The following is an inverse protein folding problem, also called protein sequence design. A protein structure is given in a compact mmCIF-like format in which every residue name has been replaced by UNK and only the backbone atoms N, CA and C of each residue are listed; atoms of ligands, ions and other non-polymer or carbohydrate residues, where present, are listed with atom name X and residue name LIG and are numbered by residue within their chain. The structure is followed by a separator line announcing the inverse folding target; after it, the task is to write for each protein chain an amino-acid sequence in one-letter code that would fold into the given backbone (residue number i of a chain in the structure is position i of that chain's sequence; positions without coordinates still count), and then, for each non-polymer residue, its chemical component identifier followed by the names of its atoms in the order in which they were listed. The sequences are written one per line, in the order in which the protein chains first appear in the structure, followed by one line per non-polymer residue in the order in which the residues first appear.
data_IF_488428603910
#
_entry.id   IF_488428603910
#
_cell.length_a   1.000
_cell.length_b   1.000
_cell.length_c   1.000
_cell.angle_alpha   90.00
_cell.angle_beta   90.00
_cell.angle_gamma   90.00
#
_symmetry.space_group_name_H-M   'P 1'
#
loop_
_entity.id
_entity.type
_entity.pdbx_description
1 polymer ?
#
# COMPACT_ATOMS: atom_id res chain seq x y z
N UNK A 1 15.34 -9.18 13.01
CA UNK A 1 16.23 -8.77 14.63
C UNK A 1 14.94 -8.35 15.45
N UNK A 2 14.17 -8.06 15.44
CA UNK A 2 13.07 -7.58 16.62
C UNK A 2 12.14 -8.47 17.20
N UNK A 3 12.17 -9.86 15.82
CA UNK A 3 11.03 -10.98 16.37
C UNK A 3 12.07 -12.39 16.74
N UNK A 4 13.58 -12.09 16.75
CA UNK A 4 14.44 -12.74 17.64
C UNK A 4 14.63 -12.22 19.10
N UNK A 5 14.56 -11.11 18.99
CA UNK A 5 14.73 -10.15 20.16
C UNK A 5 13.90 -10.72 21.57
N UNK A 6 12.32 -10.41 20.96
CA UNK A 6 11.48 -10.23 21.22
C UNK A 6 11.35 -12.24 22.13
N UNK A 7 11.44 -12.92 20.81
CA UNK A 7 11.59 -14.65 21.40
C UNK A 7 12.56 -14.92 22.18
N UNK A 8 13.75 -14.45 22.82
CA UNK A 8 14.65 -14.55 23.02
C UNK A 8 14.10 -14.25 24.88
N UNK A 9 13.54 -12.49 24.64
CA UNK A 9 12.77 -11.98 26.02
C UNK A 9 11.95 -12.70 26.65
N UNK A 10 11.15 -12.83 25.88
CA UNK A 10 9.99 -13.76 26.32
C UNK A 10 10.03 -15.45 26.13
N UNK A 11 10.96 -16.32 25.83
CA UNK A 11 10.90 -17.19 25.43
C UNK A 11 10.03 -17.79 24.85
N UNK A 12 9.25 -16.93 23.64
CA UNK A 12 8.35 -17.44 23.01
C UNK A 12 8.34 -17.38 21.56
N UNK A 13 7.43 -18.35 20.77
CA UNK A 13 7.79 -18.20 19.03
C UNK A 13 6.87 -16.75 18.62
N UNK A 14 7.55 -15.88 17.91
CA UNK A 14 7.05 -14.44 17.27
C UNK A 14 6.94 -14.47 16.00
N UNK A 15 5.43 -14.55 15.59
CA UNK A 15 5.20 -14.39 14.41
C UNK A 15 4.66 -13.04 13.68
N UNK A 16 5.41 -12.98 12.73
CA UNK A 16 5.18 -11.54 12.13
C UNK A 16 4.09 -11.27 11.18
N UNK A 17 2.77 -10.61 11.24
CA UNK A 17 2.29 -10.53 9.90
C UNK A 17 1.88 -9.07 9.32
N UNK A 18 2.55 -9.11 8.18
CA UNK A 18 2.03 -7.60 7.49
C UNK A 18 0.77 -7.23 7.30
N UNK A 19 0.70 -6.21 7.11
CA UNK A 19 -0.40 -4.88 7.48
C UNK A 19 -0.45 -4.05 6.42
N UNK A 20 -1.45 -3.90 5.21
CA UNK A 20 -1.18 -3.14 4.45
C UNK A 20 -2.16 -2.36 4.02
N UNK A 21 -2.47 -1.02 3.95
CA UNK A 21 -3.72 -0.56 3.82
C UNK A 21 -4.00 0.25 2.75
N UNK A 22 -2.94 0.04 1.48
CA UNK A 22 -2.66 0.95 -0.05
C UNK A 22 -4.31 0.09 -0.34
N UNK A 23 -4.67 0.74 -1.24
CA UNK A 23 -5.42 -0.35 -2.43
C UNK A 23 -4.85 -1.55 -2.77
N UNK A 24 -4.06 -1.73 -3.39
CA UNK A 24 -2.85 -2.89 -3.78
C UNK A 24 -2.79 -3.76 -3.06
N UNK A 25 -2.56 -3.29 -1.51
CA UNK A 25 -2.35 -4.19 -0.74
C UNK A 25 -3.87 -4.61 0.14
N UNK A 26 -4.55 -3.91 -0.16
CA UNK A 26 -6.55 -4.85 0.10
C UNK A 26 -7.10 -5.63 -1.03
N UNK A 27 -6.67 -5.48 -2.12
CA UNK A 27 -7.07 -6.08 -3.40
C UNK A 27 -6.15 -7.68 -3.30
N UNK A 28 -5.00 -7.63 -2.60
CA UNK A 28 -4.33 -8.92 -2.44
C UNK A 28 -4.92 -10.06 -2.06
N UNK A 29 -4.67 -11.06 -2.36
CA UNK A 29 -5.49 -12.98 -1.75
C UNK A 29 -4.71 -12.83 -0.02
N UNK A 30 -4.01 -12.07 0.16
CA UNK A 30 -3.33 -12.04 1.55
C UNK A 30 -3.83 -11.10 2.36
N UNK A 31 -4.76 -10.07 2.08
CA UNK A 31 -5.20 -9.38 2.66
C UNK A 31 -6.44 -10.15 3.71
N UNK A 32 -7.40 -10.60 3.37
CA UNK A 32 -8.01 -11.61 3.99
C UNK A 32 -7.79 -12.58 5.01
N UNK A 33 -6.55 -13.25 5.31
CA UNK A 33 -5.88 -13.87 5.61
C UNK A 33 -4.93 -13.39 7.00
N UNK A 34 -4.55 -12.34 6.77
CA UNK A 34 -3.51 -11.74 7.48
C UNK A 34 -4.74 -11.14 8.23
N UNK A 35 -5.82 -10.51 8.34
CA UNK A 35 -6.98 -9.99 8.80
C UNK A 35 -7.47 -10.65 9.62
N UNK A 36 -7.25 -11.91 9.83
CA UNK A 36 -8.38 -12.76 10.22
C UNK A 36 -7.06 -13.56 11.22
N UNK A 37 -5.80 -13.59 10.66
CA UNK A 37 -4.59 -13.61 12.02
C UNK A 37 -4.38 -12.73 12.96
N UNK A 38 -4.77 -11.56 12.53
CA UNK A 38 -4.71 -10.05 13.69
C UNK A 38 -6.09 -10.11 14.21
N UNK A 39 -6.96 -11.01 14.17
CA UNK A 39 -8.15 -10.98 14.39
C UNK A 39 -8.80 -9.47 14.88
N UNK A 40 -8.68 -8.56 13.32
CA UNK A 40 -8.99 -7.42 13.61
C UNK A 40 -10.66 -7.54 13.41
N UNK A 41 -11.57 -6.72 14.27
CA UNK A 41 -12.89 -6.40 13.97
C UNK A 41 -13.03 -5.20 12.60
N UNK A 42 -14.14 -5.65 11.64
CA UNK A 42 -14.63 -5.35 10.39
C UNK A 42 -14.38 -3.47 10.64
N UNK A 43 -15.18 -2.77 12.26
CA UNK A 43 -15.37 -1.88 12.11
C UNK A 43 -14.16 -1.06 12.23
N UNK A 44 -13.16 -1.53 12.97
CA UNK A 44 -11.75 -1.18 13.44
C UNK A 44 -11.08 -1.30 12.00
N UNK A 45 -11.06 -1.93 10.90
CA UNK A 45 -10.14 -1.75 9.53
C UNK A 45 -10.65 -1.07 8.80
N UNK A 46 -11.85 -1.09 9.07
CA UNK A 46 -12.94 0.54 7.80
C UNK A 46 -12.61 1.98 8.75
N UNK A 47 -12.31 1.89 10.01
CA UNK A 47 -12.03 3.28 10.42
C UNK A 47 -10.24 3.43 9.84
N UNK A 48 -10.24 2.41 10.10
CA UNK A 48 -7.97 2.43 9.41
C UNK A 48 -8.07 2.98 8.59
N UNK A 49 -8.86 2.66 7.31
CA UNK A 49 -9.12 2.60 6.18
C UNK A 49 -9.61 3.79 5.49
N UNK A 50 -10.47 4.53 6.55
CA UNK A 50 -11.26 5.79 6.38
C UNK A 50 -9.95 7.38 6.46
N UNK A 51 -8.85 6.27 7.31
CA UNK A 51 -8.01 7.41 7.94
C UNK A 51 -6.98 7.44 6.83
N UNK A 52 -7.03 6.35 6.83
CA UNK A 52 -5.56 6.30 5.51
C UNK A 52 -6.41 7.12 4.14
N UNK A 53 -7.26 6.52 3.63
CA UNK A 53 -8.19 7.88 2.69
C UNK A 53 -8.38 8.88 3.11
N UNK A 54 -8.44 10.08 4.21
CA UNK A 54 -8.29 10.65 4.61
C UNK A 54 -7.32 11.22 4.54
N UNK A 55 -6.28 10.96 4.75
CA UNK A 55 -4.81 11.42 4.89
C UNK A 55 -4.37 11.17 3.38
N UNK A 56 -4.80 10.36 2.48
CA UNK A 56 -4.26 10.52 1.22
C UNK A 56 -5.27 11.48 0.36
N UNK A 57 -6.50 11.75 0.44
CA UNK A 57 -6.93 13.24 -0.19
C UNK A 57 -6.25 14.56 0.08
N UNK A 58 -5.90 14.27 1.47
CA UNK A 58 -5.43 15.74 2.09
C UNK A 58 -4.04 16.01 1.55
N UNK A 59 -3.69 14.76 1.27
CA UNK A 59 -1.94 14.82 0.84
C UNK A 59 -2.56 15.16 -1.03
N UNK A 60 -3.57 14.57 -1.48
CA UNK A 60 -3.32 14.85 -2.90
C UNK A 60 -4.04 16.62 -3.00
N UNK A 61 -4.78 17.02 -2.33
CA UNK A 61 -5.08 18.71 -2.45
C UNK A 61 -4.40 19.37 -2.06
N UNK A 62 -3.22 18.64 -1.28
CA UNK A 62 -2.48 20.09 -0.45
C UNK A 62 -1.38 20.15 -1.68
N UNK A 63 -0.74 18.52 -2.58
CA UNK A 63 -0.24 18.55 -3.99
C UNK A 63 -0.43 19.15 -4.62
N UNK A 64 -1.65 19.36 -4.89
CA UNK A 64 -2.57 20.19 -5.86
C UNK A 64 -2.21 21.70 -5.96
N UNK A 65 -2.59 22.39 -4.92
CA UNK A 65 -2.61 23.45 -4.17
C UNK A 65 -1.13 24.05 -4.54
N UNK A 66 0.18 23.40 -4.25
CA UNK A 66 1.56 23.34 -3.83
C UNK A 66 1.48 23.41 -5.90
N UNK A 67 1.26 23.39 -6.83
CA UNK A 67 1.44 22.77 -7.78
C UNK A 67 2.57 21.74 -8.16
N UNK A 68 2.35 21.09 -7.14
CA UNK A 68 3.09 19.05 -6.87
C UNK A 68 2.73 18.52 -8.26
N UNK A 69 2.12 18.91 -9.33
CA UNK A 69 1.45 17.81 -10.24
C UNK A 69 2.90 17.90 -11.52
N UNK A 70 4.14 17.88 -10.82
CA UNK A 70 5.05 17.98 -12.06
C UNK A 70 5.76 16.19 -11.56
N UNK A 71 5.47 15.77 -10.11
CA UNK A 71 5.25 14.24 -9.84
C UNK A 71 4.41 13.42 -10.74
N UNK A 72 3.14 13.81 -10.60
CA UNK A 72 2.48 13.14 -11.46
C UNK A 72 2.57 13.17 -12.96
N UNK A 73 3.07 13.43 -13.77
CA UNK A 73 3.37 14.06 -14.87
C UNK A 73 4.40 13.39 -15.04
N UNK A 74 5.22 13.13 -14.50
CA UNK A 74 6.71 12.33 -14.44
C UNK A 74 6.16 10.55 -14.81
N UNK A 75 5.02 10.26 -13.88
CA UNK A 75 4.75 8.66 -13.68
C UNK A 75 3.53 8.74 -15.17
N UNK A 76 2.72 9.81 -15.49
CA UNK A 76 2.30 9.76 -16.75
C UNK A 76 3.02 9.41 -18.41
N UNK A 77 4.18 9.82 -17.56
CA UNK A 77 5.32 10.18 -19.20
C UNK A 77 6.10 8.74 -19.06
N UNK A 78 6.71 8.36 -17.56
CA UNK A 78 6.99 6.55 -18.18
C UNK A 78 5.72 5.84 -18.46
N UNK A 79 4.45 5.69 -17.99
CA UNK A 79 3.31 4.65 -18.57
C UNK A 79 3.29 5.42 -19.92
N UNK A 80 3.41 6.38 -20.76
CA UNK A 80 3.29 6.49 -22.35
C UNK A 80 4.54 6.44 -22.57
N UNK A 81 5.54 6.22 -22.46
CA UNK A 81 7.18 5.22 -23.01
C UNK A 81 6.97 4.18 -22.54
N UNK A 82 6.10 3.32 -21.82
CA UNK A 82 5.94 2.01 -21.57
C UNK A 82 5.07 1.59 -22.50
N UNK A 83 3.72 2.03 -22.96
CA UNK A 83 2.92 2.43 -23.96
C UNK A 83 3.30 1.92 -25.15
N UNK A 84 4.24 2.77 -25.68
CA UNK A 84 4.65 3.07 -27.20
C UNK A 84 5.94 2.16 -26.81
N UNK A 85 6.44 1.56 -25.80
CA UNK A 85 7.69 0.61 -26.33
C UNK A 85 6.76 -0.98 -26.73
N UNK A 86 5.60 -1.22 -25.95
CA UNK A 86 4.89 -2.44 -25.88
C UNK A 86 4.16 -2.73 -27.35
N UNK A 87 3.58 -1.14 -27.48
CA UNK A 87 2.91 -1.28 -29.31
C UNK A 87 4.23 -1.72 -30.34
N UNK A 88 5.19 -0.94 -30.39
CA UNK A 88 6.02 -1.27 -30.97
C UNK A 88 7.30 -2.74 -31.24
N UNK A 89 6.79 -3.37 -30.31
CA UNK A 89 6.91 -4.88 -29.57
C UNK A 89 5.90 -5.63 -30.38
N UNK A 90 4.63 -5.69 -30.58
CA UNK A 90 3.34 -6.15 -30.92
C UNK A 90 3.48 -6.31 -32.68
N UNK A 91 3.96 -5.10 -33.19
CA UNK A 91 3.82 -4.95 -34.52
C UNK A 91 5.03 -5.75 -35.30
N UNK A 92 5.78 -6.40 -35.02
CA UNK A 92 6.30 -7.46 -35.52
C UNK A 92 6.90 -8.71 -35.20
#
# INVERSE_FOLDING_TARGET
LLANELGLIYKCSVGIIPYVMTWDGIVTKYHKSHLKRLEIPTNVEAYIQSLVLKKTVETISFGRRRGIESGLNAEQSWERASMGVIMRAEMH
#
